data_IF_056308522443
#
_entry.id   IF_056308522443
#
_cell.length_a   1.000
_cell.length_b   1.000
_cell.length_c   1.000
_cell.angle_alpha   90.00
_cell.angle_beta   90.00
_cell.angle_gamma   90.00
#
_symmetry.space_group_name_H-M   'P 1'
#
loop_
_entity.id
_entity.type
_entity.pdbx_description
1 polymer ?
#
# COMPACT_ATOMS: atom_id res chain seq x y z
N UNK A 1 0.23 2.91 -24.34
CA UNK A 1 -0.38 2.61 -22.62
C UNK A 1 0.02 3.36 -22.04
N UNK A 2 -0.88 4.27 -21.04
CA UNK A 2 -0.87 4.78 -20.04
C UNK A 2 -0.51 4.38 -18.70
N UNK A 3 0.24 3.96 -18.13
CA UNK A 3 0.48 3.36 -16.83
C UNK A 3 -1.00 3.60 -16.05
N UNK A 4 -1.74 2.88 -15.69
CA UNK A 4 -2.76 3.03 -14.67
C UNK A 4 -1.95 3.78 -13.57
N UNK A 5 -2.52 4.89 -12.66
CA UNK A 5 -1.82 5.67 -12.02
C UNK A 5 -2.21 5.30 -11.13
N UNK A 6 -2.86 4.48 -10.52
CA UNK A 6 -3.45 3.22 -9.23
C UNK A 6 -2.24 2.66 -9.12
N UNK A 7 -1.95 2.00 -10.04
CA UNK A 7 -0.42 1.09 -10.12
C UNK A 7 0.74 1.71 -9.46
N UNK A 8 0.78 3.19 -9.99
CA UNK A 8 2.16 3.87 -9.43
C UNK A 8 1.84 4.37 -8.00
N UNK A 9 0.11 4.65 -7.48
CA UNK A 9 0.33 4.90 -6.37
C UNK A 9 0.31 3.91 -5.14
N UNK A 10 -0.55 2.67 -5.54
CA UNK A 10 0.13 1.17 -4.77
C UNK A 10 1.31 0.98 -4.35
N UNK A 11 1.81 1.01 -5.34
CA UNK A 11 3.70 1.19 -5.29
C UNK A 11 4.27 1.74 -4.29
N UNK A 12 4.31 3.49 -4.13
CA UNK A 12 4.36 4.33 -3.53
C UNK A 12 3.82 3.93 -2.10
N UNK A 13 2.78 3.65 -1.87
CA UNK A 13 1.97 3.11 -0.61
C UNK A 13 2.50 2.01 0.07
N UNK A 14 2.72 0.92 -0.67
CA UNK A 14 3.59 -0.33 -0.03
C UNK A 14 5.01 0.42 0.61
N UNK A 15 5.48 0.81 -0.18
CA UNK A 15 7.05 1.80 0.41
C UNK A 15 6.49 2.69 1.06
N UNK A 16 5.69 4.12 1.55
CA UNK A 16 5.36 4.03 2.31
C UNK A 16 5.10 3.64 3.78
N UNK A 17 4.38 2.23 3.29
CA UNK A 17 4.14 1.42 4.82
C UNK A 17 5.09 0.09 5.16
N UNK A 18 6.53 0.44 4.51
CA UNK A 18 7.09 -0.84 4.72
C UNK A 18 6.97 -2.04 4.14
N UNK A 19 6.39 -2.61 3.39
CA UNK A 19 5.83 -3.27 2.51
C UNK A 19 6.79 -3.63 1.74
N UNK A 20 7.48 -4.70 1.94
CA UNK A 20 8.76 -5.18 1.03
C UNK A 20 7.81 -5.72 -0.38
N UNK A 21 7.97 -4.63 -1.98
CA UNK A 21 6.73 -5.35 -2.72
C UNK A 21 7.35 -7.52 -2.73
N UNK A 22 8.87 -7.60 -2.70
CA UNK A 22 8.81 -8.66 -3.08
C UNK A 22 8.88 -9.94 -2.27
N UNK A 23 7.92 -9.75 -1.30
CA UNK A 23 7.47 -10.44 -0.53
C UNK A 23 5.88 -10.58 -0.99
N UNK A 24 4.97 -9.63 -1.53
CA UNK A 24 3.81 -9.49 -2.10
C UNK A 24 3.35 -10.12 -3.40
N UNK A 25 2.24 -11.14 -2.74
CA UNK A 25 1.57 -12.34 -3.46
C UNK A 25 0.95 -11.00 -4.92
N UNK A 26 1.11 -11.74 -5.94
CA UNK A 26 0.53 -10.81 -7.07
C UNK A 26 -0.45 -11.21 -7.34
N UNK A 27 -1.28 -11.64 -7.04
CA UNK A 27 -3.14 -11.80 -7.07
C UNK A 27 -3.16 -10.63 -5.79
N UNK A 28 -2.81 -10.78 -4.33
CA UNK A 28 -2.80 -9.51 -3.47
C UNK A 28 -2.93 -7.93 -4.03
N UNK A 29 -1.58 -7.83 -5.07
CA UNK A 29 -1.52 -6.64 -5.47
C UNK A 29 -2.46 -6.07 -6.46
N UNK A 30 -2.90 -7.74 -7.39
CA UNK A 30 -3.85 -7.19 -8.57
C UNK A 30 -5.00 -6.82 -7.63
N UNK A 31 -5.75 -6.99 -6.75
CA UNK A 31 -6.56 -6.89 -5.56
C UNK A 31 -6.69 -5.29 -4.86
N UNK A 32 -5.14 -5.14 -4.07
CA UNK A 32 -5.16 -3.89 -4.12
C UNK A 32 -5.45 -3.26 -4.91
N UNK A 33 -4.30 -2.69 -6.35
CA UNK A 33 -4.70 -2.23 -7.12
C UNK A 33 -6.25 -1.57 -8.08
N UNK A 34 -6.94 -2.75 -7.50
CA UNK A 34 -8.46 -3.20 -8.28
C UNK A 34 -9.29 -2.28 -6.96
N UNK A 35 -9.19 -2.38 -6.11
CA UNK A 35 -9.87 -1.92 -4.73
C UNK A 35 -9.38 -0.15 -4.64
N UNK A 36 -8.55 0.09 -5.11
CA UNK A 36 -7.44 1.50 -5.35
C UNK A 36 -8.33 2.22 -6.17
N UNK A 37 -8.84 1.46 -7.49
CA UNK A 37 -9.45 2.45 -8.89
C UNK A 37 -11.21 2.93 -8.28
N UNK A 38 -11.24 2.32 -7.47
CA UNK A 38 -12.76 2.34 -6.89
C UNK A 38 -12.74 3.70 -5.63
N UNK A 39 -10.95 4.14 -5.36
CA UNK A 39 -11.20 4.92 -4.10
C UNK A 39 -11.31 5.89 -4.41
N UNK A 40 -12.43 7.31 -3.76
CA UNK A 40 -12.69 8.45 -4.22
C UNK A 40 -11.48 9.50 -3.65
N UNK A 41 -10.46 8.97 -3.00
CA UNK A 41 -9.76 10.12 -1.86
C UNK A 41 -7.98 9.81 -2.58
N UNK A 42 -8.24 10.04 -3.92
CA UNK A 42 -7.04 9.93 -4.19
C UNK A 42 -5.84 11.24 -3.94
N UNK A 43 -6.55 12.37 -4.28
CA UNK A 43 -6.35 13.72 -3.72
C UNK A 43 -5.63 13.38 -2.22
N UNK A 44 -5.82 12.96 -1.49
CA UNK A 44 -5.91 12.92 0.15
C UNK A 44 -4.59 11.67 0.06
N UNK A 45 -4.76 10.80 -0.68
CA UNK A 45 -3.67 9.98 -0.81
C UNK A 45 -2.25 10.52 -1.38
N UNK A 46 -2.40 11.09 -2.61
CA UNK A 46 -1.01 11.96 -3.02
C UNK A 46 -0.45 12.82 -1.65
N UNK A 47 -1.58 13.71 -1.32
CA UNK A 47 -0.95 14.26 -0.10
C UNK A 47 -0.71 13.55 1.01
N UNK A 48 -0.73 12.57 1.11
CA UNK A 48 -0.20 11.77 2.36
C UNK A 48 1.03 11.42 2.40
N UNK A 49 1.00 10.60 0.96
CA UNK A 49 2.07 9.94 0.66
C UNK A 49 3.43 11.28 0.21
N UNK A 50 3.18 12.27 -0.05
CA UNK A 50 3.96 13.82 -0.47
C UNK A 50 4.70 13.85 1.31
N UNK A 51 4.07 13.32 2.07
CA UNK A 51 4.25 13.81 3.32
C UNK A 51 4.69 12.65 4.36
N UNK A 52 4.68 11.46 4.20
CA UNK A 52 5.04 9.79 4.65
C UNK A 52 6.27 9.96 4.34
N UNK A 53 6.80 10.15 5.11
CA UNK A 53 8.74 9.26 5.56
C UNK A 53 8.93 8.20 5.25
N UNK A 54 8.37 7.27 4.62
CA UNK A 54 8.70 5.52 4.25
C UNK A 54 8.74 4.93 5.32
N UNK A 55 8.11 5.29 6.24
CA UNK A 55 8.17 4.64 7.55
C UNK A 55 6.63 4.63 8.31
N UNK A 56 5.93 4.94 7.93
CA UNK A 56 4.27 5.03 8.34
C UNK A 56 4.14 3.94 8.41
N UNK A 57 3.60 3.48 9.75
CA UNK A 57 3.26 1.80 10.24
C UNK A 57 2.07 1.02 9.94
N UNK A 58 0.93 2.43 9.62
CA UNK A 58 -0.01 2.03 9.00
C UNK A 58 -0.36 3.02 7.75
N UNK A 59 -1.36 2.41 6.89
CA UNK A 59 -2.20 2.91 5.62
C UNK A 59 -3.16 4.54 7.08
N UNK A 60 -3.35 5.57 6.37
CA UNK A 60 -4.07 6.31 6.79
C UNK A 60 -5.32 5.96 7.00
N UNK A 61 -6.59 6.32 7.82
CA UNK A 61 -7.96 6.16 7.68
C UNK A 61 -8.65 6.00 6.13
N UNK A 62 -8.33 6.91 5.65
CA UNK A 62 -9.28 7.00 4.33
C UNK A 62 -9.21 6.17 3.04
N UNK A 63 -7.89 5.25 3.69
CA UNK A 63 -7.24 4.22 2.57
C UNK A 63 -8.23 3.44 2.59
N UNK A 64 -9.01 2.89 1.46
CA UNK A 64 -10.04 1.91 1.02
C UNK A 64 -9.01 0.37 1.33
N UNK A 65 -7.62 0.38 1.02
CA UNK A 65 -6.99 -0.89 1.46
C UNK A 65 -5.91 -1.10 2.95
N UNK A 66 -6.88 0.01 3.59
CA UNK A 66 -5.94 0.19 5.07
C UNK A 66 -5.77 -1.55 5.76
N UNK A 67 -6.97 -1.90 6.24
CA UNK A 67 -6.77 -2.75 6.52
C UNK A 67 -6.06 -4.31 5.93
N UNK A 68 -6.16 -4.36 4.88
CA UNK A 68 -5.43 -4.79 3.87
C UNK A 68 -3.54 -5.34 3.97
N UNK A 69 -3.15 -3.71 4.34
CA UNK A 69 -1.98 -3.40 3.51
C UNK A 69 -1.09 -2.97 5.17
N UNK A 70 -1.89 -2.80 6.06
CA UNK A 70 -1.46 -3.19 7.57
C UNK A 70 -1.24 -4.65 8.17
N UNK A 71 -2.43 -5.37 7.68
CA UNK A 71 -2.16 -6.80 7.99
C UNK A 71 -1.36 -7.69 7.45
N UNK A 72 -0.79 -7.73 5.55
CA UNK A 72 0.43 -7.66 5.21
C UNK A 72 1.46 -6.93 6.01
N UNK A 73 1.77 -5.92 6.07
CA UNK A 73 3.05 -5.71 6.87
C UNK A 73 2.63 -5.91 8.23
N UNK A 74 2.07 -6.72 9.02
CA UNK A 74 2.00 -7.12 10.36
C UNK A 74 2.48 -8.87 10.09
N UNK A 75 2.36 -9.47 8.81
CA UNK A 75 2.24 -10.61 8.50
C UNK A 75 4.20 -10.68 7.86
N UNK A 76 4.61 -9.76 7.57
CA UNK A 76 5.79 -9.33 6.64
C UNK A 76 7.02 -9.26 8.14
N UNK A 77 6.54 -8.18 8.64
CA UNK A 77 7.32 -7.89 10.58
C UNK A 77 7.54 -9.20 11.39
N UNK A 78 6.19 -9.98 11.79
CA UNK A 78 5.75 -11.55 12.08
C UNK A 78 7.58 -12.71 11.17
N UNK A 79 7.15 -12.36 9.94
CA UNK A 79 7.58 -13.31 9.17
C UNK A 79 9.33 -13.20 9.56
N UNK A 80 9.78 -11.56 9.50
CA UNK A 80 11.30 -11.34 9.63
C UNK A 80 11.89 -11.48 11.35
N UNK A 81 11.05 -11.73 12.11
CA UNK A 81 10.95 -11.74 13.50
C UNK A 81 11.41 -13.25 13.92
N UNK A 82 11.10 -14.56 12.89
CA UNK A 82 11.13 -15.78 13.19
C UNK A 82 12.39 -16.49 12.61
N UNK A 83 13.55 -15.30 12.07
CA UNK A 83 14.73 -15.96 11.22
C UNK A 83 16.16 -15.65 12.24
#
# INVERSE_FOLDING_TARGET
>A
MTADPHFRLVREMTEAVGIDRRHLDPEDLSDIVHRCRDCTHVGACRSWLADAFHDARHAPEFCVNKTRLDRIRDAEIAATLTE
#
